data_IF_435198525886
#
_entry.id   IF_435198525886
#
_cell.length_a   1.000
_cell.length_b   1.000
_cell.length_c   1.000
_cell.angle_alpha   90.00
_cell.angle_beta   90.00
_cell.angle_gamma   90.00
#
_symmetry.space_group_name_H-M   'P 1'
#
loop_
_entity.id
_entity.type
_entity.pdbx_description
1 polymer ?
#
# COMPACT_ATOMS: atom_id res chain seq x y z
N UNK A 1 6.64 -10.81 23.47
CA UNK A 1 5.24 -11.16 22.60
C UNK A 1 5.32 -12.53 22.30
N UNK A 2 4.28 -13.63 22.73
CA UNK A 2 4.50 -15.08 21.91
C UNK A 2 4.57 -15.02 20.68
N UNK A 3 5.51 -15.94 19.83
CA UNK A 3 5.60 -15.76 18.22
C UNK A 3 4.51 -15.94 17.74
N UNK A 4 3.42 -16.26 18.35
CA UNK A 4 1.93 -16.76 17.75
C UNK A 4 1.08 -15.26 17.82
N UNK A 5 1.36 -14.19 18.22
CA UNK A 5 0.22 -13.23 18.48
C UNK A 5 1.25 -12.61 16.89
N UNK A 6 2.55 -12.41 16.80
CA UNK A 6 3.28 -11.82 15.75
C UNK A 6 2.71 -12.62 13.89
N UNK A 7 2.63 -13.45 14.12
CA UNK A 7 2.50 -14.22 13.21
C UNK A 7 0.84 -13.88 12.70
N UNK A 8 -0.37 -14.17 14.17
CA UNK A 8 -1.69 -13.36 13.84
C UNK A 8 -1.70 -12.09 13.45
N UNK A 9 -0.79 -11.56 13.64
CA UNK A 9 -0.48 -9.94 13.42
C UNK A 9 -0.70 -10.06 11.84
N UNK A 10 0.39 -10.87 11.70
CA UNK A 10 1.06 -10.57 9.63
C UNK A 10 -0.56 -11.30 9.09
N UNK A 11 -0.56 -12.01 9.52
CA UNK A 11 -1.99 -12.78 9.48
C UNK A 11 -3.55 -12.17 9.27
N UNK A 12 -3.49 -11.40 9.80
CA UNK A 12 -4.89 -10.85 10.15
C UNK A 12 -4.55 -9.22 9.25
N UNK A 13 -3.41 -8.86 9.46
CA UNK A 13 -3.09 -7.67 8.68
C UNK A 13 -3.07 -7.37 7.22
N UNK A 14 -2.58 -8.96 7.22
CA UNK A 14 -2.91 -9.34 5.26
C UNK A 14 -3.90 -9.56 5.17
N UNK A 15 -5.19 -10.35 6.27
CA UNK A 15 -5.96 -10.85 5.84
C UNK A 15 -7.48 -9.80 6.11
N UNK A 16 -6.93 -8.80 6.53
CA UNK A 16 -8.32 -7.42 6.72
C UNK A 16 -9.28 -7.77 5.90
N UNK A 17 -9.99 -8.13 5.80
CA UNK A 17 -11.38 -8.09 4.96
C UNK A 17 -11.98 -7.26 4.44
N UNK A 18 -12.41 -6.31 3.75
CA UNK A 18 -13.21 -5.18 3.49
C UNK A 18 -12.35 -4.01 3.39
N UNK A 19 -12.97 -2.71 2.82
CA UNK A 19 -12.42 -1.36 2.48
C UNK A 19 -12.27 -0.82 3.83
N UNK A 20 -10.84 -0.48 3.74
CA UNK A 20 -10.46 0.00 5.08
C UNK A 20 -10.14 1.61 4.74
N UNK A 21 -10.55 2.57 5.89
CA UNK A 21 -9.81 3.96 6.11
C UNK A 21 -8.61 3.87 6.40
N UNK A 22 -7.61 4.03 6.04
CA UNK A 22 -6.35 4.17 6.46
C UNK A 22 -5.69 5.69 6.57
N UNK A 23 -5.37 5.92 7.91
CA UNK A 23 -4.29 7.14 8.24
C UNK A 23 -3.07 7.27 8.71
N UNK A 24 -2.27 8.22 7.68
CA UNK A 24 -1.26 8.60 7.91
C UNK A 24 -0.75 9.57 8.16
N UNK A 25 -0.19 9.71 9.53
CA UNK A 25 0.80 11.21 9.85
C UNK A 25 2.06 11.29 9.44
N UNK A 26 2.38 12.01 8.78
CA UNK A 26 3.93 11.85 7.92
C UNK A 26 4.11 13.51 8.46
N UNK A 27 5.58 13.82 9.30
CA UNK A 27 6.07 15.23 8.68
C UNK A 27 6.85 14.91 7.28
N UNK A 28 6.10 15.27 6.09
CA UNK A 28 6.83 15.06 4.63
C UNK A 28 8.14 15.46 4.37
N UNK A 29 9.11 15.58 5.52
CA UNK A 29 9.98 17.00 5.31
C UNK A 29 11.50 16.26 4.54
N UNK A 30 10.95 14.83 3.98
CA UNK A 30 11.92 14.14 3.37
C UNK A 30 11.15 13.35 1.89
N UNK A 31 11.68 13.26 0.70
CA UNK A 31 11.25 13.11 -0.51
C UNK A 31 11.22 11.18 -0.07
N UNK A 32 11.89 10.86 0.30
CA UNK A 32 11.62 9.29 0.85
C UNK A 32 10.84 8.33 1.59
N UNK A 33 10.60 9.49 2.73
CA UNK A 33 9.25 9.38 3.34
C UNK A 33 8.00 9.21 2.37
N UNK A 34 7.69 10.20 1.31
CA UNK A 34 6.37 10.28 0.44
C UNK A 34 6.73 8.70 -0.44
N UNK A 35 8.16 8.54 -1.13
CA UNK A 35 8.20 7.25 -1.67
C UNK A 35 7.92 5.99 -0.57
N UNK A 36 8.54 5.96 0.58
CA UNK A 36 7.97 4.80 1.41
C UNK A 36 6.47 5.41 1.82
N UNK A 37 5.68 6.12 1.85
CA UNK A 37 4.17 5.90 1.61
C UNK A 37 3.99 5.18 0.12
N UNK A 38 3.92 5.87 -0.48
CA UNK A 38 3.43 4.90 -1.91
C UNK A 38 3.76 3.60 -1.68
N UNK A 39 4.88 3.21 -1.43
CA UNK A 39 5.30 1.52 -1.25
C UNK A 39 4.61 1.14 -0.37
N UNK A 40 4.56 1.59 0.77
CA UNK A 40 3.43 0.74 2.10
C UNK A 40 1.99 0.70 1.60
N UNK A 41 1.42 1.87 1.09
CA UNK A 41 0.08 2.01 0.59
C UNK A 41 -0.03 0.77 -1.12
N UNK A 42 1.00 0.80 -1.65
CA UNK A 42 1.10 -0.52 -2.76
C UNK A 42 1.16 -1.89 -1.80
N UNK A 43 1.99 -1.98 -0.79
CA UNK A 43 2.07 -3.28 -0.26
C UNK A 43 1.72 -3.80 0.57
N UNK A 44 1.17 -2.90 1.27
CA UNK A 44 0.40 -2.92 2.55
C UNK A 44 -1.09 -3.30 2.67
N UNK A 45 -1.65 -2.58 1.53
CA UNK A 45 -3.34 -2.23 1.42
C UNK A 45 -4.16 -2.54 -0.45
N UNK A 46 -4.02 -3.78 -0.60
CA UNK A 46 -4.55 -3.93 -1.49
C UNK A 46 -5.84 -4.16 -1.79
N UNK A 47 -6.75 -3.61 0.04
CA UNK A 47 -7.70 -3.63 0.00
C UNK A 47 -8.52 -2.38 1.01
N UNK A 48 -7.62 -1.22 1.01
CA UNK A 48 -7.68 -0.19 1.82
C UNK A 48 -9.00 0.41 0.25
N UNK A 49 -9.79 1.33 0.91
CA UNK A 49 -11.34 1.52 0.03
C UNK A 49 -10.70 3.44 0.15
N UNK A 50 -10.28 4.18 1.17
CA UNK A 50 -9.59 5.39 1.33
C UNK A 50 -8.03 5.40 2.43
N UNK A 51 -7.82 6.01 1.52
CA UNK A 51 -6.27 6.34 2.33
C UNK A 51 -5.84 8.12 2.79
N UNK A 52 -6.22 8.18 3.98
CA UNK A 52 -6.12 10.03 4.28
C UNK A 52 -4.38 9.93 4.72
N UNK A 53 -3.36 11.10 3.92
CA UNK A 53 -2.58 11.11 4.42
C UNK A 53 -2.43 12.96 5.14
N UNK A 54 -2.05 13.14 6.15
CA UNK A 54 -2.30 14.50 7.08
C UNK A 54 -1.31 15.15 7.39
N UNK A 55 -0.66 16.26 7.24
CA UNK A 55 0.75 17.19 7.89
C UNK A 55 -0.25 18.35 8.49
N UNK A 56 0.98 19.43 9.41
CA UNK A 56 -0.08 20.53 9.35
C UNK A 56 0.75 21.30 8.87
N UNK A 57 2.21 21.08 7.59
CA UNK A 57 2.86 21.48 6.97
C UNK A 57 1.89 21.88 5.07
N UNK A 58 1.30 22.88 5.27
CA UNK A 58 0.30 23.12 3.86
C UNK A 58 1.35 23.41 2.91
N UNK A 59 2.36 23.77 2.98
CA UNK A 59 3.63 24.47 2.08
C UNK A 59 3.82 22.75 1.32
N UNK A 60 4.18 22.00 2.29
CA UNK A 60 4.38 20.29 2.03
C UNK A 60 3.76 19.65 1.14
N UNK A 61 2.38 19.40 1.55
CA UNK A 61 1.81 18.90 1.60
C UNK A 61 1.13 19.20 -0.25
N UNK A 62 1.20 20.18 -0.41
CA UNK A 62 1.62 21.07 -1.88
C UNK A 62 2.42 20.96 -2.92
N UNK A 63 3.36 20.47 -2.54
CA UNK A 63 4.68 20.49 -3.31
C UNK A 63 4.29 19.11 -3.68
N UNK A 64 4.34 18.30 -2.40
CA UNK A 64 4.11 16.56 -2.53
C UNK A 64 2.77 16.27 -2.99
N UNK A 65 2.02 16.78 -3.61
CA UNK A 65 0.39 17.02 -3.35
C UNK A 65 0.31 15.64 -4.89
N UNK A 66 1.04 15.62 -6.01
CA UNK A 66 0.89 14.92 -7.15
C UNK A 66 1.83 13.36 -7.01
N UNK A 67 2.10 13.33 -5.53
CA UNK A 67 2.80 12.47 -5.43
C UNK A 67 1.98 11.10 -5.21
N UNK A 68 0.39 11.10 -4.83
CA UNK A 68 -0.81 10.18 -4.77
C UNK A 68 -1.22 10.16 -6.14
N UNK A 69 -0.79 10.54 -6.54
CA UNK A 69 -1.81 10.15 -7.77
C UNK A 69 -1.34 8.60 -8.44
N UNK A 70 -2.19 7.85 -9.55
CA UNK A 70 -2.03 7.16 -10.20
C UNK A 70 -0.97 6.94 -11.28
N UNK A 71 0.20 6.33 -11.33
CA UNK A 71 0.62 5.36 -12.20
C UNK A 71 0.22 4.92 -13.31
N UNK A 72 0.91 4.62 -14.56
CA UNK A 72 0.51 4.42 -15.69
C UNK A 72 0.40 2.58 -15.39
N UNK A 73 1.17 2.13 -14.27
CA UNK A 73 1.35 1.03 -13.58
C UNK A 73 -0.58 0.56 -13.43
N UNK A 74 -0.92 1.48 -12.42
CA UNK A 74 -2.21 1.45 -11.97
C UNK A 74 -3.54 1.43 -13.26
N UNK A 75 -3.34 1.55 -13.99
CA UNK A 75 -4.56 1.78 -15.53
C UNK A 75 -4.02 0.25 -15.94
N UNK A 76 -2.69 0.14 -16.08
CA UNK A 76 -2.49 -1.37 -16.91
C UNK A 76 -3.23 -2.64 -15.91
N UNK A 77 -2.61 -2.23 -14.60
CA UNK A 77 -3.09 -3.44 -13.72
C UNK A 77 -3.93 -2.84 -12.80
N UNK A 78 -5.57 -2.28 -13.48
CA UNK A 78 -6.24 -1.77 -12.29
C UNK A 78 -6.63 -2.44 -11.19
N UNK A 79 -6.84 -1.81 -9.90
CA UNK A 79 -7.16 -2.72 -8.49
C UNK A 79 -8.55 -3.56 -8.72
N UNK A 80 -9.22 -4.23 -7.99
CA UNK A 80 -10.74 -5.05 -8.17
C UNK A 80 -11.89 -4.02 -7.63
N UNK A 81 -11.15 -3.02 -6.40
CA UNK A 81 -11.98 -1.84 -6.49
C UNK A 81 -11.93 -0.66 -5.67
N UNK A 82 -12.40 0.22 -5.67
CA UNK A 82 -12.44 1.50 -5.68
C UNK A 82 -11.40 1.87 -4.35
N UNK A 83 -10.49 3.03 -4.74
CA UNK A 83 -9.65 3.67 -3.89
C UNK A 83 -9.46 5.00 -3.96
N UNK A 84 -9.82 5.89 -3.00
CA UNK A 84 -9.78 6.73 -2.71
C UNK A 84 -8.55 7.46 -1.91
N UNK A 85 -7.57 8.69 -2.77
CA UNK A 85 -6.24 8.61 -1.44
C UNK A 85 -6.88 10.39 -1.65
N UNK A 86 -6.24 10.49 -0.36
CA UNK A 86 -6.92 12.12 0.36
C UNK A 86 -5.68 12.59 0.83
N UNK A 87 -5.15 14.21 0.97
CA UNK A 87 -3.89 14.92 1.72
C UNK A 87 -4.78 15.55 2.17
N UNK A 88 -4.39 15.93 3.62
CA UNK A 88 -5.42 16.87 4.16
C UNK A 88 -4.23 17.79 4.91
N UNK A 89 -4.72 18.93 5.59
CA UNK A 89 -4.03 19.64 6.31
C UNK A 89 -4.74 19.57 7.29
N UNK A 90 -3.97 19.38 8.61
CA UNK A 90 -4.30 19.02 10.19
C UNK A 90 -3.30 18.61 10.96
N UNK A 91 -3.82 18.78 12.72
CA UNK A 91 -3.15 18.19 13.61
C UNK A 91 -3.15 17.02 14.08
N UNK A 92 -2.27 15.75 14.60
CA UNK A 92 -2.34 14.67 14.52
C UNK A 92 -3.23 14.92 16.56
N UNK A 93 -3.48 15.96 17.36
CA UNK A 93 -3.67 15.95 18.51
C UNK A 93 -4.92 16.75 18.44
N UNK A 94 -5.38 16.94 17.24
CA UNK A 94 -6.86 17.84 16.85
C UNK A 94 -7.99 16.49 16.64
N UNK A 95 -9.08 16.81 17.05
CA UNK A 95 -10.37 15.42 16.85
C UNK A 95 -10.85 16.44 15.60
N UNK A 96 -11.48 15.36 14.54
CA UNK A 96 -12.06 16.09 13.56
C UNK A 96 -12.79 15.37 12.71
N UNK A 97 -13.97 15.43 11.74
CA UNK A 97 -14.96 14.69 11.39
C UNK A 97 -14.21 14.14 10.18
N UNK A 98 -13.51 14.09 9.55
CA UNK A 98 -12.67 13.75 8.57
C UNK A 98 -11.47 12.55 9.27
N UNK A 99 -11.23 12.61 10.51
CA UNK A 99 -10.93 11.01 11.12
C UNK A 99 -11.71 10.27 11.58
N UNK A 100 -13.15 10.04 11.67
CA UNK A 100 -14.36 9.44 12.53
C UNK A 100 -14.14 8.00 11.01
N UNK A 101 -14.59 6.97 11.83
CA UNK A 101 -14.19 5.58 10.65
C UNK A 101 -13.38 5.42 10.17
N UNK A 102 -12.46 5.80 11.37
CA UNK A 102 -10.53 5.21 10.40
C UNK A 102 -11.02 3.98 11.52
N UNK A 103 -9.84 2.73 10.52
CA UNK A 103 -9.84 1.53 10.86
C UNK A 103 -8.28 1.45 11.03
N UNK A 104 -7.21 1.85 10.62
CA UNK A 104 -6.05 2.06 10.83
C UNK A 104 -5.25 3.14 10.85
N UNK A 105 -4.60 3.59 11.76
CA UNK A 105 -3.59 4.90 12.14
C UNK A 105 -2.23 4.50 12.17
N UNK A 106 -1.61 4.98 11.27
CA UNK A 106 0.35 4.62 10.96
C UNK A 106 0.26 6.30 11.14
N UNK A 107 1.31 6.72 12.15
CA UNK A 107 1.79 7.90 12.73
C UNK A 107 4.04 6.92 12.63
N UNK A 108 4.23 7.32 11.72
CA UNK A 108 5.69 6.71 11.27
C UNK A 108 6.37 8.13 11.64
N UNK A 109 7.24 8.05 12.30
CA UNK A 109 8.61 8.90 13.14
C UNK A 109 8.06 10.42 13.19
N UNK A 110 6.98 10.13 13.77
CA UNK A 110 5.70 11.27 14.45
C UNK A 110 5.95 12.14 15.19
N UNK A 111 6.05 10.85 16.76
CA UNK A 111 6.03 11.49 18.14
C UNK A 111 6.85 12.20 18.48
N UNK A 112 8.30 12.00 17.67
CA UNK A 112 9.38 13.00 18.22
C UNK A 112 9.83 14.33 17.81
N UNK A 113 9.13 14.65 16.55
CA UNK A 113 8.71 16.09 16.05
C UNK A 113 7.62 16.73 17.31
N UNK A 114 7.24 16.20 18.58
CA UNK A 114 6.41 17.05 18.70
C UNK A 114 6.56 17.44 20.19
N UNK A 115 5.86 18.57 21.00
CA UNK A 115 6.00 18.79 21.62
C UNK A 115 5.18 18.21 23.32
N UNK A 116 5.62 18.17 24.77
CA UNK A 116 5.10 17.04 25.61
C UNK A 116 3.51 17.42 25.57
N UNK A 117 3.21 19.02 25.58
CA UNK A 117 1.68 19.18 25.13
C UNK A 117 0.60 18.19 24.50
N UNK A 118 1.21 18.74 23.04
CA UNK A 118 0.59 17.80 22.09
C UNK A 118 0.83 16.37 21.77
N UNK A 119 1.65 15.76 22.29
CA UNK A 119 1.69 14.30 22.27
C UNK A 119 1.64 13.71 23.91
N UNK A 120 0.98 14.51 24.40
CA UNK A 120 -0.37 14.09 25.26
C UNK A 120 -1.56 14.22 24.55
N UNK A 121 -1.55 14.48 24.09
CA UNK A 121 -3.35 14.57 23.35
C UNK A 121 -3.36 13.97 21.88
N UNK A 122 -1.72 13.18 21.71
CA UNK A 122 -2.17 12.30 20.75
C UNK A 122 -2.72 11.24 21.05
N UNK A 123 -3.01 10.52 22.21
CA UNK A 123 -3.56 9.28 22.61
C UNK A 123 -4.85 9.60 22.71
N UNK A 124 -4.94 10.43 23.13
CA UNK A 124 -6.40 11.28 23.16
C UNK A 124 -7.39 10.82 21.94
N UNK A 125 -6.75 11.58 20.92
CA UNK A 125 -7.44 11.82 19.62
C UNK A 125 -7.53 10.29 18.83
N UNK A 126 -6.29 9.50 18.99
CA UNK A 126 -6.24 8.04 18.25
C UNK A 126 -6.90 7.04 19.07
N UNK A 127 -6.80 6.90 20.34
CA UNK A 127 -7.36 5.97 21.04
C UNK A 127 -9.03 6.10 21.74
N UNK A 128 -8.64 7.51 21.90
CA UNK A 128 -10.30 7.74 22.51
C UNK A 128 -11.44 8.36 21.53
N UNK A 129 -11.02 9.61 20.56
CA UNK A 129 -11.96 9.59 19.79
C UNK A 129 -11.83 9.10 18.74
N UNK A 130 -10.88 8.48 18.19
CA UNK A 130 -11.01 7.49 16.35
C UNK A 130 -11.01 6.56 16.47
N UNK A 131 -10.71 5.28 17.83
CA UNK A 131 -10.75 4.17 18.26
C UNK A 131 -10.50 3.37 17.18
N UNK A 132 -9.35 3.22 16.48
CA UNK A 132 -8.76 2.19 15.35
C UNK A 132 -9.02 0.83 15.47
N UNK A 133 -8.93 0.02 15.08
CA UNK A 133 -8.98 -1.34 15.09
C UNK A 133 -6.95 -1.75 14.96
N UNK A 134 -6.68 -0.50 14.67
CA UNK A 134 -4.62 -1.05 14.25
C UNK A 134 -4.45 0.26 14.40
N UNK A 135 -3.51 0.06 15.42
CA UNK A 135 -2.68 1.34 15.40
C UNK A 135 -1.12 1.31 15.55
N UNK A 136 -0.34 2.19 14.79
CA UNK A 136 1.32 1.94 14.31
C UNK A 136 2.14 3.28 14.71
N UNK A 137 2.58 3.07 15.56
CA UNK A 137 3.75 4.41 16.00
C UNK A 137 4.88 3.49 16.03
N UNK A 138 5.94 4.53 14.81
CA UNK A 138 7.62 4.36 14.92
C UNK A 138 8.31 5.58 15.84
N UNK A 139 9.53 5.51 16.39
CA UNK A 139 10.00 6.43 16.65
C UNK A 139 11.40 6.18 16.51
N UNK A 140 12.70 7.03 16.78
CA UNK A 140 13.97 6.74 16.85
C UNK A 140 14.37 6.00 17.92
N UNK A 141 15.27 4.89 18.48
CA UNK A 141 15.83 4.69 19.31
C UNK A 141 17.00 4.79 19.97
N UNK A 142 16.94 5.53 20.93
CA UNK A 142 18.03 6.43 21.47
C UNK A 142 19.02 5.28 22.16
N UNK A 143 18.62 4.61 22.09
CA UNK A 143 19.55 3.14 23.14
C UNK A 143 21.14 2.48 21.75
N UNK A 144 20.59 3.15 20.74
CA UNK A 144 21.28 2.98 19.60
C UNK A 144 22.07 3.99 19.28
N UNK A 145 22.41 5.22 19.71
CA UNK A 145 23.01 6.05 19.43
C UNK A 145 24.73 6.07 19.36
N UNK A 146 24.62 4.99 20.44
CA UNK A 146 26.21 4.66 20.60
C UNK A 146 26.87 3.82 19.43
N UNK A 147 25.72 4.01 18.53
CA UNK A 147 26.53 3.08 16.84
C UNK A 147 27.02 4.23 16.17
N UNK A 148 25.79 5.38 16.04
CA UNK A 148 26.07 6.46 15.12
C UNK A 148 27.11 7.22 15.94
N UNK A 149 27.63 7.29 16.85
CA UNK A 149 28.81 8.52 16.67
C UNK A 149 29.93 7.92 16.04
N UNK A 150 30.02 6.81 15.54
CA UNK A 150 31.12 6.00 15.02
C UNK A 150 31.27 6.50 13.49
N UNK A 151 29.81 6.89 13.04
CA UNK A 151 30.09 7.18 11.30
C UNK A 151 29.32 8.82 11.08
N UNK A 152 28.27 8.89 11.95
CA UNK A 152 27.66 10.38 11.87
C UNK A 152 28.27 10.78 13.38
N UNK A 153 28.45 12.37 13.72
CA UNK A 153 28.89 12.98 14.54
C UNK A 153 27.00 13.37 15.31
N UNK A 154 26.88 12.95 16.41
CA UNK A 154 25.39 13.59 16.84
C UNK A 154 25.19 15.00 17.08
N UNK A 155 24.10 15.36 17.30
CA UNK A 155 23.82 17.11 17.86
C UNK A 155 24.34 17.05 18.78
N UNK A 156 24.29 18.44 19.37
CA UNK A 156 25.22 18.52 20.85
C UNK A 156 24.51 18.38 21.54
N UNK A 157 23.01 17.96 21.89
CA UNK A 157 22.24 17.53 22.69
C UNK A 157 21.72 15.75 22.77
N UNK A 158 22.45 15.24 21.91
CA UNK A 158 22.61 14.04 21.42
C UNK A 158 21.79 13.36 20.90
N UNK A 159 20.81 13.99 19.86
CA UNK A 159 19.79 13.89 18.98
C UNK A 159 20.95 13.73 17.98
N UNK A 160 19.81 12.60 16.82
CA UNK A 160 19.84 12.43 15.36
C UNK A 160 19.80 13.45 14.35
N UNK A 161 18.59 14.31 14.84
CA UNK A 161 17.76 15.49 13.81
C UNK A 161 17.61 16.60 14.79
N UNK A 162 17.87 18.03 14.17
CA UNK A 162 17.79 18.90 14.77
C UNK A 162 16.21 19.32 15.00
N UNK A 163 15.35 18.70 14.48
CA UNK A 163 14.01 19.04 14.27
C UNK A 163 13.38 18.01 15.62
N UNK A 164 13.96 17.13 16.37
CA UNK A 164 13.42 16.44 17.38
C UNK A 164 13.42 16.89 18.50
N UNK A 165 12.30 16.90 19.18
CA UNK A 165 12.02 17.13 20.45
C UNK A 165 12.22 16.25 21.95
N UNK A 166 12.72 15.15 21.45
CA UNK A 166 13.30 13.81 22.28
C UNK A 166 13.56 12.82 21.83
N UNK A 167 14.70 12.04 22.03
CA UNK A 167 14.72 10.77 21.48
C UNK A 167 15.18 9.80 22.26
N UNK A 168 13.47 8.56 22.43
CA UNK A 168 13.17 7.76 23.92
C UNK A 168 13.99 6.53 23.52
N UNK A 169 14.74 6.21 24.65
CA UNK A 169 15.34 4.73 24.97
C UNK A 169 14.01 3.58 24.88
N UNK A 170 14.31 2.45 24.37
CA UNK A 170 12.95 1.51 24.23
C UNK A 170 12.57 0.96 25.86
N UNK A 171 12.78 1.52 27.08
CA UNK A 171 12.43 1.44 28.39
C UNK A 171 11.65 2.73 28.22
N UNK A 172 11.29 3.98 27.80
CA UNK A 172 10.50 5.61 28.09
C UNK A 172 9.72 5.52 27.02
N UNK A 173 9.61 4.29 25.65
CA UNK A 173 8.99 4.24 24.63
C UNK A 173 7.92 3.39 24.91
N UNK A 174 8.55 2.12 25.54
CA UNK A 174 7.47 0.83 26.17
C UNK A 174 7.12 1.42 27.85
N UNK A 175 7.24 2.39 28.67
CA UNK A 175 6.34 3.27 29.59
C UNK A 175 5.32 4.03 28.46
N UNK A 176 5.93 4.77 27.87
CA UNK A 176 4.49 5.55 27.03
C UNK A 176 3.06 4.35 26.69
N UNK A 177 3.92 3.62 26.26
CA UNK A 177 2.98 2.18 25.25
C UNK A 177 2.09 1.85 26.41
N UNK A 178 2.86 1.57 27.65
CA UNK A 178 2.13 0.87 28.83
C UNK A 178 0.88 2.23 29.41
N UNK A 179 1.07 3.29 29.23
CA UNK A 179 0.32 4.06 29.64
C UNK A 179 -0.99 4.32 28.40
N UNK A 180 -0.56 4.19 27.15
CA UNK A 180 -1.29 4.00 26.49
C UNK A 180 -2.48 3.25 26.64
N UNK A 181 -1.89 1.89 26.89
CA UNK A 181 -3.07 0.93 27.42
C UNK A 181 -3.74 0.54 28.50
N UNK A 182 -2.92 1.25 29.77
CA UNK A 182 -3.58 1.42 30.91
C UNK A 182 -4.69 2.51 30.62
N UNK A 183 -4.99 3.66 30.44
CA UNK A 183 -5.82 4.50 30.15
C UNK A 183 -6.72 3.96 28.92
N UNK A 184 -6.51 3.07 28.02
CA UNK A 184 -7.36 2.70 26.68
C UNK A 184 -7.33 0.79 26.87
N UNK A 185 -8.12 0.81 28.08
CA UNK A 185 -7.81 -0.96 28.35
C UNK A 185 -8.82 -2.16 27.38
N UNK A 186 -9.01 -1.18 25.82
CA UNK A 186 -9.57 -2.31 24.63
C UNK A 186 -8.33 -2.38 23.91
N UNK A 187 -6.92 -1.99 23.92
CA UNK A 187 -5.84 -2.03 23.08
C UNK A 187 -4.81 -2.86 23.69
N UNK A 188 -4.43 -3.91 23.06
CA UNK A 188 -3.04 -4.54 23.49
C UNK A 188 -2.12 -3.93 22.47
N UNK A 189 -0.82 -3.95 22.93
CA UNK A 189 0.49 -3.67 21.89
C UNK A 189 1.37 -4.71 22.28
N UNK A 190 2.52 -4.58 20.59
CA UNK A 190 3.66 -5.11 20.69
C UNK A 190 4.84 -4.28 19.98
N UNK A 191 6.05 -4.38 20.97
CA UNK A 191 6.98 -3.71 20.28
C UNK A 191 7.81 -4.92 19.37
N UNK A 192 8.27 -3.67 18.42
CA UNK A 192 9.38 -4.15 17.06
C UNK A 192 10.12 -3.11 16.93
N UNK A 193 10.86 -3.81 15.64
CA UNK A 193 11.52 -2.47 14.74
C UNK A 193 12.52 -2.60 13.93
N UNK A 194 13.11 -1.53 12.89
CA UNK A 194 13.91 -1.77 11.94
C UNK A 194 14.71 -1.58 11.87
N UNK A 195 15.77 -2.21 11.62
CA UNK A 195 17.19 -1.51 11.31
C UNK A 195 18.16 -2.79 12.78
N UNK A 196 18.60 -3.70 12.14
CA UNK A 196 18.80 -4.74 13.16
C UNK A 196 20.65 -4.36 13.75
N UNK A 197 21.27 -4.09 15.20
CA UNK A 197 21.98 -3.80 15.22
C UNK A 197 23.56 -4.96 14.37
N UNK A 198 24.40 -4.42 14.50
CA UNK A 198 25.72 -5.42 14.44
C UNK A 198 25.95 -5.97 15.57
N UNK A 199 26.76 -7.47 15.31
CA UNK A 199 26.26 -8.44 16.27
C UNK A 199 26.96 -8.51 17.40
N UNK A 200 27.97 -6.98 17.86
CA UNK A 200 28.74 -6.56 18.76
C UNK A 200 27.77 -5.60 19.73
N UNK A 201 26.73 -5.39 19.57
CA UNK A 201 25.64 -4.63 19.72
C UNK A 201 24.36 -4.84 20.03
N UNK A 202 23.62 -5.87 20.21
CA UNK A 202 22.56 -6.83 20.00
C UNK A 202 21.72 -6.50 20.92
N UNK A 203 22.46 -6.00 22.34
CA UNK A 203 21.64 -5.64 23.19
C UNK A 203 20.53 -4.07 23.32
N UNK A 204 21.23 -3.29 22.40
CA UNK A 204 20.40 -1.89 21.74
C UNK A 204 19.61 -2.00 21.10
N UNK A 205 19.24 -2.80 20.63
CA UNK A 205 17.93 -2.95 20.04
C UNK A 205 18.31 -2.30 18.47
N UNK A 206 17.03 -2.42 17.64
CA UNK A 206 16.75 -1.51 16.11
C UNK A 206 17.46 -0.48 16.49
N UNK A 207 17.34 -0.45 14.82
CA UNK A 207 17.73 1.26 14.58
C UNK A 207 16.70 2.70 15.15
N UNK A 208 15.48 1.75 14.47
CA UNK A 208 13.85 2.87 14.70
C UNK A 208 13.16 1.78 15.58
N UNK A 209 12.17 2.09 16.84
CA UNK A 209 11.73 1.37 17.85
C UNK A 209 9.71 0.80 16.57
N UNK A 210 9.36 0.60 16.89
CA UNK A 210 8.01 0.08 16.40
C UNK A 210 6.76 -0.03 17.69
N UNK A 211 6.06 0.64 17.69
CA UNK A 211 4.54 -0.05 18.70
C UNK A 211 3.81 -0.44 17.83
N UNK A 212 2.98 -1.28 17.99
CA UNK A 212 1.89 -1.70 17.37
C UNK A 212 0.29 -2.24 18.00
N UNK A 213 -0.41 -1.11 17.78
CA UNK A 213 -2.04 -1.42 18.88
C UNK A 213 -2.68 -1.69 18.04
N UNK A 214 -3.25 -3.25 18.88
CA UNK A 214 -4.50 -3.75 18.01
C UNK A 214 -5.75 -3.76 19.37
N UNK A 215 -6.57 -3.05 18.80
CA UNK A 215 -8.02 -3.33 19.13
C UNK A 215 -8.66 -5.13 19.76
N UNK A 216 -8.98 -4.93 21.18
CA UNK A 216 -9.15 -6.24 21.70
C UNK A 216 -10.05 -7.29 20.59
N UNK A 217 -11.52 -6.90 19.80
CA UNK A 217 -12.54 -7.38 19.56
C UNK A 217 -11.33 -8.25 17.72
N UNK A 218 -10.94 -7.38 17.45
CA UNK A 218 -9.63 -7.77 16.48
C UNK A 218 -8.90 -9.21 16.50
N UNK A 219 -8.90 -9.44 18.00
CA UNK A 219 -7.75 -10.27 18.27
C UNK A 219 -9.09 -11.35 18.81
N UNK A 220 -10.75 -10.62 18.42
CA UNK A 220 -11.34 -12.42 19.28
C UNK A 220 -11.62 -12.18 20.70
N UNK A 221 -10.76 -11.31 21.31
CA UNK A 221 -10.79 -11.37 22.83
C UNK A 221 -12.31 -9.71 22.93
N UNK A 222 -12.67 -10.22 23.82
CA UNK A 222 -14.32 -9.12 24.19
C UNK A 222 -13.22 -7.60 25.11
N UNK A 223 -14.13 -6.65 24.55
CA UNK A 223 -13.55 -5.46 24.95
C UNK A 223 -13.97 -5.11 26.34
N UNK A 224 -12.99 -4.38 27.02
CA UNK A 224 -13.08 -3.92 28.11
C UNK A 224 -14.04 -2.90 28.88
N UNK A 225 -14.49 -1.99 27.99
CA UNK A 225 -15.70 -0.71 27.83
C UNK A 225 -16.48 -0.57 26.03
N UNK A 226 -17.64 -0.44 26.07
CA UNK A 226 -17.82 -0.04 24.79
C UNK A 226 -16.75 1.04 24.06
N UNK A 227 -17.37 0.55 22.47
CA UNK A 227 -16.76 1.51 21.48
C UNK A 227 -17.93 3.04 21.44
N UNK A 228 -17.00 3.87 21.47
CA UNK A 228 -18.32 5.21 21.80
C UNK A 228 -18.61 5.60 20.19
N UNK A 229 -19.63 5.49 20.14
CA UNK A 229 -20.39 5.73 18.61
C UNK A 229 -20.13 6.76 18.12
N UNK A 230 -19.83 8.26 18.80
CA UNK A 230 -19.85 9.66 18.41
C UNK A 230 -19.30 10.35 19.38
N UNK A 231 -18.13 10.35 19.46
CA UNK A 231 -17.35 11.08 20.36
C UNK A 231 -17.48 12.44 19.83
N UNK A 232 -17.54 13.36 20.88
CA UNK A 232 -17.88 14.59 20.98
C UNK A 232 -16.45 15.38 20.52
N UNK A 233 -16.42 16.28 19.18
CA UNK A 233 -15.42 16.95 18.44
C UNK A 233 -15.08 18.23 19.35
N UNK A 234 -13.84 18.33 20.01
CA UNK A 234 -13.49 19.40 21.10
C UNK A 234 -13.67 20.58 20.82
N UNK A 235 -13.75 21.48 21.13
CA UNK A 235 -14.66 23.04 20.63
C UNK A 235 -13.52 23.67 19.95
N UNK A 236 -12.49 23.80 20.29
CA UNK A 236 -10.99 24.44 19.67
C UNK A 236 -10.61 23.51 18.54
N UNK A 237 -10.91 22.12 18.06
CA UNK A 237 -10.55 21.67 17.01
C UNK A 237 -11.17 22.72 15.76
N UNK A 238 -10.26 22.80 15.08
CA UNK A 238 -10.14 22.82 13.20
C UNK A 238 -10.81 22.09 12.36
N UNK A 239 -11.57 22.02 11.62
CA UNK A 239 -11.66 20.87 10.74
C UNK A 239 -10.15 20.93 9.56
N UNK A 240 -10.07 19.34 9.61
CA UNK A 240 -8.89 19.46 8.31
C UNK A 240 -9.35 19.96 7.27
N UNK A 241 -8.42 20.79 6.24
CA UNK A 241 -8.50 21.19 5.34
C UNK A 241 -7.84 20.63 3.84
N UNK A 242 -9.11 19.95 3.33
CA UNK A 242 -8.44 18.75 2.22
C UNK A 242 -7.47 19.80 0.61
N UNK A 243 -6.33 19.26 0.79
CA UNK A 243 -5.11 19.73 0.13
C UNK A 243 -5.50 19.47 -1.31
N UNK A 244 -5.46 18.02 -1.60
CA UNK A 244 -5.34 17.17 -3.28
C UNK A 244 -6.39 16.01 -2.55
N UNK A 245 -7.15 15.52 -3.70
CA UNK A 245 -7.74 13.93 -3.45
C UNK A 245 -7.89 13.60 -5.11
N UNK A 246 -7.34 12.48 -5.16
CA UNK A 246 -7.58 11.50 -6.30
C UNK A 246 -8.28 10.13 -6.30
N UNK A 247 -8.72 9.40 -7.07
CA UNK A 247 -9.27 8.49 -7.49
C UNK A 247 -8.47 7.11 -8.31
N UNK A 248 -8.17 6.44 -7.40
CA UNK A 248 -7.33 5.40 -8.43
C UNK A 248 -8.13 4.28 -9.60
N UNK A 249 -8.05 3.84 -10.77
CA UNK A 249 -8.59 3.27 -11.88
C UNK A 249 -8.87 1.56 -10.95
N UNK A 250 -9.57 1.51 -11.29
CA UNK A 250 -10.25 0.02 -11.45
C UNK A 250 -11.19 -0.64 -11.83
N UNK A 251 -11.48 -1.57 -11.91
CA UNK A 251 -12.10 -2.66 -13.21
C UNK A 251 -12.40 -4.04 -12.45
N UNK A 252 -13.93 -3.96 -12.30
CA UNK A 252 -14.64 -5.22 -11.82
C UNK A 252 -14.76 -6.16 -12.91
N UNK A 253 -14.01 -7.03 -12.71
CA UNK A 253 -14.06 -8.34 -13.99
C UNK A 253 -15.84 -9.00 -13.86
N UNK A 254 -16.90 -8.66 -14.41
CA UNK A 254 -17.96 -9.11 -14.33
C UNK A 254 -18.40 -10.45 -15.29
N UNK A 255 -16.92 -11.04 -15.51
CA UNK A 255 -17.15 -12.41 -16.08
C UNK A 255 -17.54 -13.72 -15.08
N UNK A 256 -17.98 -14.31 -15.80
CA UNK A 256 -18.43 -15.82 -14.88
C UNK A 256 -17.10 -16.51 -15.00
N UNK A 257 -16.66 -17.24 -13.74
CA UNK A 257 -15.32 -18.08 -14.06
C UNK A 257 -15.59 -19.07 -15.38
N UNK A 258 -16.49 -19.54 -15.92
CA UNK A 258 -16.24 -20.42 -17.18
C UNK A 258 -15.56 -19.37 -17.98
N UNK A 259 -15.78 -18.10 -18.28
CA UNK A 259 -15.89 -17.03 -19.28
C UNK A 259 -13.89 -16.62 -18.97
N UNK A 260 -13.77 -16.63 -17.83
CA UNK A 260 -12.71 -16.32 -17.14
C UNK A 260 -11.51 -17.60 -17.67
N UNK A 261 -11.86 -18.47 -17.31
CA UNK A 261 -11.03 -19.71 -17.81
C UNK A 261 -11.01 -19.83 -19.36
N UNK A 262 -12.37 -19.59 -20.01
CA UNK A 262 -12.05 -20.03 -21.83
C UNK A 262 -11.09 -18.42 -21.58
N UNK A 263 -10.92 -17.10 -21.41
CA UNK A 263 -9.68 -16.61 -21.79
C UNK A 263 -8.31 -17.14 -21.69
N UNK A 264 -8.45 -17.62 -20.62
CA UNK A 264 -6.92 -18.39 -19.82
C UNK A 264 -6.51 -19.55 -21.26
N UNK A 265 -7.38 -20.25 -21.65
CA UNK A 265 -7.18 -21.51 -22.58
C UNK A 265 -6.69 -20.57 -24.00
N UNK A 266 -7.97 -19.99 -24.36
CA UNK A 266 -7.59 -18.67 -25.54
C UNK A 266 -6.03 -18.42 -25.15
N UNK A 267 -5.36 -18.03 -24.15
CA UNK A 267 -4.16 -17.60 -24.07
C UNK A 267 -3.02 -18.63 -24.05
N UNK A 268 -3.42 -19.64 -23.63
CA UNK A 268 -2.58 -20.69 -23.54
C UNK A 268 -2.43 -21.69 -25.16
N UNK A 269 -3.37 -21.78 -25.42
CA UNK A 269 -3.44 -22.43 -27.02
C UNK A 269 -2.71 -21.08 -27.78
N UNK A 270 -2.65 -19.37 -27.49
CA UNK A 270 -1.96 -19.11 -28.72
C UNK A 270 -0.38 -18.53 -27.85
N UNK A 271 -0.24 -18.95 -27.04
CA UNK A 271 1.61 -19.10 -26.29
C UNK A 271 2.00 -19.92 -27.04
N UNK A 272 1.39 -21.09 -26.71
CA UNK A 272 1.55 -22.66 -27.74
C UNK A 272 2.26 -22.68 -29.06
N UNK A 273 1.02 -22.36 -29.63
CA UNK A 273 0.71 -21.52 -31.38
C UNK A 273 2.13 -20.84 -31.52
N UNK A 274 2.58 -19.75 -30.91
CA UNK A 274 3.29 -18.68 -31.29
C UNK A 274 5.12 -19.48 -30.77
N UNK A 275 5.22 -20.48 -30.05
CA UNK A 275 6.20 -21.09 -29.64
C UNK A 275 6.04 -22.17 -30.88
N UNK A 276 5.91 -23.11 -31.38
CA UNK A 276 5.72 -23.83 -31.71
C UNK A 276 6.04 -23.48 -33.58
N UNK A 277 5.55 -21.95 -33.65
CA UNK A 277 5.96 -21.72 -35.07
C UNK A 277 7.22 -20.96 -34.23
N UNK A 278 7.76 -20.85 -33.67
CA UNK A 278 8.82 -20.04 -33.13
C UNK A 278 10.41 -21.18 -33.44
N UNK A 279 9.96 -22.50 -33.66
CA UNK A 279 10.63 -23.63 -33.56
C UNK A 279 11.09 -24.34 -35.20
N UNK A 280 9.58 -23.96 -35.28
CA UNK A 280 9.66 -24.26 -37.32
C UNK A 280 10.47 -23.78 -37.99
N UNK A 281 10.56 -22.48 -37.65
CA UNK A 281 11.65 -21.28 -38.45
C UNK A 281 13.05 -22.01 -38.92
N UNK A 282 13.63 -22.96 -38.00
CA UNK A 282 14.48 -23.65 -38.02
C UNK A 282 14.37 -24.97 -39.12
N UNK A 283 13.44 -25.42 -39.58
CA UNK A 283 12.81 -26.83 -40.74
C UNK A 283 12.12 -26.51 -41.42
N UNK A 284 12.42 -26.26 -42.90
CA UNK A 284 11.83 -26.38 -43.98
C UNK A 284 10.34 -26.70 -43.92
N UNK A 285 9.75 -27.04 -43.17
CA UNK A 285 8.14 -27.78 -43.14
C UNK A 285 7.47 -27.18 -42.77
N UNK A 286 6.17 -26.59 -43.44
CA UNK A 286 5.61 -25.75 -43.55
C UNK A 286 3.90 -26.84 -42.88
N UNK A 287 3.73 -27.34 -41.31
CA UNK A 287 2.89 -27.86 -40.77
C UNK A 287 1.79 -27.12 -40.63
N UNK A 288 0.75 -26.82 -41.03
CA UNK A 288 -0.20 -25.58 -40.52
C UNK A 288 -1.10 -26.21 -39.36
N UNK A 289 -0.47 -27.29 -38.75
CA UNK A 289 -1.53 -27.60 -37.82
C UNK A 289 -0.51 -28.05 -36.33
N UNK A 290 -0.65 -27.73 -35.34
CA UNK A 290 -0.33 -27.72 -34.16
C UNK A 290 -0.91 -27.90 -33.09
N UNK A 291 -0.35 -29.54 -32.35
CA UNK A 291 -1.40 -30.19 -31.81
C UNK A 291 -0.73 -29.97 -30.45
N UNK A 292 -1.81 -29.15 -29.18
CA UNK A 292 -1.71 -28.92 -28.13
C UNK A 292 -1.94 -30.47 -27.16
N UNK A 293 -1.09 -30.80 -25.89
CA UNK A 293 -1.77 -32.14 -25.31
C UNK A 293 -3.01 -30.98 -24.35
N UNK A 294 -3.74 -32.17 -24.11
CA UNK A 294 -4.71 -31.25 -22.80
C UNK A 294 -3.62 -31.12 -21.25
N UNK A 295 -3.12 -32.42 -21.13
CA UNK A 295 -2.19 -32.07 -19.90
C UNK A 295 -1.56 -30.98 -19.72
N UNK A 296 -0.80 -29.99 -20.70
CA UNK A 296 -0.15 -28.86 -21.03
C UNK A 296 -1.25 -27.46 -20.38
N UNK A 297 -2.41 -27.86 -20.99
CA UNK A 297 -3.11 -26.83 -20.06
C UNK A 297 -3.69 -27.07 -18.62
N UNK A 298 -3.97 -28.41 -18.38
CA UNK A 298 -3.80 -28.65 -17.12
C UNK A 298 -3.33 -28.28 -16.19
N UNK A 299 -1.68 -28.65 -16.24
CA UNK A 299 -0.86 -28.36 -16.19
C UNK A 299 -0.41 -26.29 -15.49
N UNK A 300 -0.94 -25.99 -16.20
CA UNK A 300 -1.08 -24.68 -16.53
C UNK A 300 -2.00 -23.82 -15.67
N UNK A 301 -3.12 -24.32 -16.19
CA UNK A 301 -4.21 -23.98 -15.43
C UNK A 301 -4.90 -24.24 -14.13
N UNK A 302 -4.17 -24.86 -13.47
CA UNK A 302 -4.29 -25.60 -11.91
C UNK A 302 -4.70 -24.41 -11.30
N UNK A 303 -4.27 -23.48 -11.21
CA UNK A 303 -4.18 -22.55 -9.83
C UNK A 303 -5.54 -21.52 -10.39
N UNK A 304 -6.33 -22.05 -11.24
CA UNK A 304 -7.77 -21.59 -11.87
C UNK A 304 -8.80 -22.25 -11.38
N UNK A 305 -8.60 -23.80 -10.38
CA UNK A 305 -9.18 -25.40 -10.86
C UNK A 305 -9.67 -25.54 -11.62
N UNK A 306 -9.30 -25.77 -12.95
CA UNK A 306 -9.56 -26.35 -13.90
C UNK A 306 -9.80 -27.91 -13.86
N UNK A 307 -10.84 -28.44 -14.57
CA UNK A 307 -10.53 -30.10 -14.16
C UNK A 307 -10.79 -30.42 -16.32
N UNK A 308 -10.72 -31.46 -15.93
CA UNK A 308 -10.26 -32.19 -17.49
C UNK A 308 -11.78 -31.50 -18.24
N UNK A 309 -12.89 -32.11 -17.70
CA UNK A 309 -14.29 -32.27 -17.89
C UNK A 309 -14.84 -30.65 -18.19
N UNK A 310 -14.29 -29.76 -17.56
CA UNK A 310 -14.40 -28.56 -17.82
C UNK A 310 -13.53 -27.92 -19.00
N UNK A 311 -12.41 -28.31 -19.38
CA UNK A 311 -11.35 -27.28 -20.60
C UNK A 311 -11.95 -28.22 -21.60
N UNK A 312 -12.64 -29.91 -21.82
CA UNK A 312 -12.96 -30.45 -22.63
C UNK A 312 -14.21 -29.75 -23.49
N UNK A 313 -15.02 -29.81 -21.88
CA UNK A 313 -17.02 -28.66 -21.98
C UNK A 313 -16.77 -27.59 -22.97
N UNK A 314 -15.58 -26.41 -22.82
CA UNK A 314 -15.10 -25.15 -22.89
C UNK A 314 -14.45 -25.51 -25.02
N UNK A 315 -14.07 -26.26 -24.78
CA UNK A 315 -13.56 -26.70 -26.11
C UNK A 315 -14.00 -27.48 -27.08
N UNK A 316 -15.04 -28.00 -26.62
CA UNK A 316 -16.53 -28.21 -27.52
C UNK A 316 -17.11 -27.40 -27.99
N UNK A 317 -17.66 -26.70 -26.64
CA UNK A 317 -18.67 -25.02 -27.22
C UNK A 317 -18.01 -24.63 -27.77
N UNK A 318 -16.55 -23.84 -28.17
CA UNK A 318 -15.95 -23.32 -28.80
C UNK A 318 -15.72 -24.02 -30.27
N UNK A 319 -15.83 -24.76 -30.60
CA UNK A 319 -15.59 -25.42 -32.25
C UNK A 319 -14.57 -25.82 -31.98
N UNK A 320 -13.88 -26.58 -31.12
CA UNK A 320 -12.33 -26.42 -31.38
C UNK A 320 -12.61 -28.09 -31.23
N UNK A 321 -11.28 -28.78 -31.63
CA UNK A 321 -11.28 -30.20 -32.64
C UNK A 321 -10.24 -30.57 -31.30
N UNK A 322 -10.55 -31.53 -30.52
CA UNK A 322 -9.86 -32.50 -29.64
C UNK A 322 -9.36 -33.87 -30.16
N UNK A 323 -8.45 -34.14 -30.46
CA UNK A 323 -8.07 -35.67 -31.32
C UNK A 323 -6.80 -35.95 -30.83
N UNK A 324 -7.08 -37.42 -29.96
CA UNK A 324 -5.76 -37.84 -29.57
C UNK A 324 -5.55 -37.17 -27.78
N UNK A 325 -6.15 -36.55 -26.95
CA UNK A 325 -6.10 -36.18 -26.23
C UNK A 325 -5.11 -34.79 -25.99
N UNK A 326 -5.33 -34.18 -27.17
CA UNK A 326 -4.23 -32.72 -28.05
C UNK A 326 -5.93 -32.02 -28.25
N UNK A 327 -5.38 -30.86 -28.42
CA UNK A 327 -6.18 -29.57 -29.55
C UNK A 327 -5.50 -29.29 -30.59
N UNK A 328 -6.22 -29.33 -31.60
CA UNK A 328 -5.95 -29.56 -32.63
C UNK A 328 -5.89 -27.57 -32.88
N UNK A 329 -4.85 -26.72 -33.01
CA UNK A 329 -4.63 -25.68 -33.37
C UNK A 329 -4.71 -25.55 -35.01
N UNK A 330 -5.37 -24.97 -35.86
CA UNK A 330 -4.92 -24.35 -37.35
C UNK A 330 -4.16 -22.93 -37.45
N UNK A 331 -3.73 -22.89 -38.18
CA UNK A 331 -2.57 -21.97 -38.94
C UNK A 331 -3.46 -21.58 -39.92
N UNK A 332 -4.42 -21.00 -39.75
CA UNK A 332 -5.06 -20.20 -40.71
C UNK A 332 -4.59 -18.42 -41.01
N UNK A 333 -3.71 -18.26 -42.29
CA UNK A 333 -3.47 -16.97 -42.08
C UNK A 333 -4.08 -15.65 -42.07
N UNK A 334 -5.81 -16.00 -41.69
CA UNK A 334 -6.58 -15.36 -41.20
C UNK A 334 -6.32 -14.72 -40.26
N UNK A 335 -5.45 -13.83 -39.82
CA UNK A 335 -6.11 -12.88 -38.07
C UNK A 335 -7.51 -12.75 -38.45
N UNK A 336 -7.86 -13.85 -37.28
CA UNK A 336 -9.26 -13.77 -36.87
C UNK A 336 -9.39 -12.38 -36.22
N UNK A 337 -10.56 -11.83 -36.31
CA UNK A 337 -11.25 -10.61 -35.80
C UNK A 337 -11.63 -11.49 -34.30
N UNK A 338 -10.40 -11.46 -33.73
CA UNK A 338 -10.55 -12.05 -32.17
C UNK A 338 -10.15 -10.87 -31.62
N UNK A 339 -10.63 -9.41 -31.23
CA UNK A 339 -10.72 -8.47 -30.45
C UNK A 339 -9.47 -8.47 -29.73
N UNK A 340 -8.25 -7.83 -30.03
CA UNK A 340 -7.45 -7.72 -28.92
C UNK A 340 -8.03 -7.87 -27.59
N UNK A 341 -8.02 -8.26 -26.61
CA UNK A 341 -8.20 -7.93 -25.00
C UNK A 341 -8.23 -6.75 -24.66
N UNK A 342 -7.58 -6.01 -24.81
CA UNK A 342 -7.45 -4.32 -24.91
C UNK A 342 -8.00 -3.58 -25.76
N UNK A 343 -9.36 -3.93 -25.63
CA UNK A 343 -9.65 -2.00 -26.71
C UNK A 343 -9.68 -1.17 -25.42
N UNK A 344 -9.02 -0.04 -25.87
CA UNK A 344 -8.85 1.06 -24.63
C UNK A 344 -9.75 1.73 -25.69
N UNK A 345 -11.10 1.81 -25.48
CA UNK A 345 -12.24 2.62 -25.57
C UNK A 345 -11.65 3.95 -25.66
N UNK A 346 -11.32 4.42 -27.20
CA UNK A 346 -11.25 5.84 -27.52
C UNK A 346 -12.34 6.92 -26.64
N UNK A 347 -12.44 7.26 -25.46
CA UNK A 347 -12.87 8.62 -24.88
C UNK A 347 -11.90 9.47 -25.11
N UNK A 348 -12.34 9.99 -26.35
CA UNK A 348 -13.01 11.58 -26.56
C UNK A 348 -11.56 12.41 -25.33
N UNK A 349 -10.45 12.81 -26.03
CA UNK A 349 -9.61 14.06 -25.43
C UNK A 349 -10.23 14.75 -25.63
N UNK A 350 -10.95 15.60 -24.06
CA UNK A 350 -11.44 16.57 -24.11
C UNK A 350 -10.13 17.88 -23.97
N UNK A 351 -9.83 18.57 -25.26
CA UNK A 351 -8.92 19.54 -25.07
C UNK A 351 -8.88 20.33 -23.93
N UNK A 352 -7.48 20.00 -23.41
CA UNK A 352 -7.43 21.37 -21.96
C UNK A 352 -5.99 22.20 -23.29
N UNK A 353 -6.11 23.01 -23.54
CA UNK A 353 -5.37 23.57 -24.33
C UNK A 353 -3.94 24.58 -23.33
N UNK A 354 -2.74 23.97 -23.54
CA UNK A 354 -1.50 23.64 -22.88
C UNK A 354 -0.93 25.24 -23.24
N UNK A 355 -1.34 26.57 -22.42
CA UNK A 355 -0.58 27.91 -23.08
C UNK A 355 0.32 27.91 -22.39
N UNK A 356 1.74 27.44 -23.46
CA UNK A 356 3.01 28.09 -23.35
C UNK A 356 3.12 28.97 -22.82
N UNK A 357 3.51 29.37 -21.31
CA UNK A 357 4.67 30.16 -20.84
C UNK A 357 5.82 29.56 -20.45
N UNK A 358 6.69 30.21 -21.69
CA UNK A 358 8.20 30.84 -21.53
C UNK A 358 9.11 30.22 -20.10
N UNK A 359 9.93 29.39 -20.84
CA UNK A 359 11.28 29.29 -19.38
C UNK A 359 12.14 30.51 -19.35
N UNK A 360 11.77 30.36 -18.03
CA UNK A 360 12.96 31.29 -17.36
C UNK A 360 13.98 30.38 -16.88
N UNK A 361 15.15 30.57 -17.69
CA UNK A 361 16.52 29.56 -17.45
C UNK A 361 17.27 30.35 -16.15
N UNK A 362 17.58 29.80 -14.86
CA UNK A 362 17.76 30.79 -13.78
C UNK A 362 19.29 30.60 -13.94
N UNK A 363 19.87 31.58 -14.33
CA UNK A 363 21.29 31.61 -14.79
C UNK A 363 21.57 32.17 -14.11
N UNK A 364 23.05 31.12 -12.94
CA UNK A 364 23.27 31.24 -11.48
C UNK A 364 24.80 31.92 -11.56
N UNK A 365 25.77 32.76 -12.34
CA UNK A 365 26.82 33.55 -11.98
C UNK A 365 26.49 35.09 -12.87
N UNK A 366 26.70 36.10 -11.29
CA UNK A 366 27.41 37.14 -11.47
C UNK A 366 28.33 37.58 -10.59
N UNK A 367 29.31 37.90 -10.56
CA UNK A 367 30.41 38.81 -9.45
C UNK A 367 30.17 39.68 -8.85
N UNK A 368 30.34 40.06 -7.99
CA UNK A 368 30.24 41.65 -7.57
C UNK A 368 31.36 42.53 -7.79
N UNK A 369 30.83 43.56 -8.50
CA UNK A 369 31.39 44.82 -9.13
C UNK A 369 31.87 46.04 -8.14
N UNK A 370 32.81 46.72 -8.19
CA UNK A 370 33.35 47.13 -6.82
C UNK A 370 32.90 48.82 -6.64
#
# INVERSE_FOLDING_TARGET
MSPVLWHLFKLKLINMRGNFVVLFFTFASSPFLSHLFLIVCRAVLGNASVILSVDIDESLLRRNSTSVNPLVSDYVRSRASPLKVQIMQGNVADSSEELRDTDAVIAIELIEHVYDDVLAKIPVNIFGFMQPKLVVFSTPNSDFNVIFTRFNPLLPNGFRHEDHKFEWSRDEFKNWCLGIVEKYPNYVFSLTGVGNPPKEFESVGHVSQIAIFVRKDMLEMQLVNPLVSNPNIDKESTPYKLIHAVEYPFYVDTRTEKEKLWTEVQIELQRFKRHFKSSEIEEDTYQDTCNMPIAVLLDHLDYMGATKELIEELLLENNLKVENECVLIVSSDEESEWSEPYEFSNRSSQDTALVDQEREEECWDQEPES
#
